data_IF_688521276217
#
_entry.id   IF_688521276217
#
_cell.length_a   1.000
_cell.length_b   1.000
_cell.length_c   1.000
_cell.angle_alpha   90.00
_cell.angle_beta   90.00
_cell.angle_gamma   90.00
#
_symmetry.space_group_name_H-M   'P 1'
#
loop_
_entity.id
_entity.type
_entity.pdbx_description
1 polymer ?
#
# COMPACT_ATOMS: atom_id res chain seq x y z
N UNK A 1 21.42 26.65 8.46
CA UNK A 1 19.80 26.47 7.17
C UNK A 1 20.31 25.17 6.80
N UNK A 2 21.06 24.87 6.34
CA UNK A 2 21.45 23.76 5.70
C UNK A 2 20.99 22.34 6.28
N UNK A 3 20.87 22.13 7.28
CA UNK A 3 20.32 21.08 8.52
C UNK A 3 18.68 21.31 8.12
N UNK A 4 17.75 22.30 7.88
CA UNK A 4 16.73 22.39 7.96
C UNK A 4 16.29 21.81 6.97
N UNK A 5 16.83 21.45 6.04
CA UNK A 5 16.28 21.18 4.43
C UNK A 5 17.16 19.74 3.94
N UNK A 6 17.90 19.53 4.31
CA UNK A 6 18.74 17.87 3.97
C UNK A 6 18.00 16.98 4.87
N UNK A 7 17.09 17.30 5.89
CA UNK A 7 16.20 16.29 6.68
C UNK A 7 14.91 15.85 6.27
N UNK A 8 14.17 17.15 6.02
CA UNK A 8 12.69 16.50 5.13
C UNK A 8 13.45 15.57 3.91
N UNK A 9 14.45 16.19 3.34
CA UNK A 9 14.65 15.59 1.69
C UNK A 9 15.14 14.23 2.18
N UNK A 10 15.71 13.71 3.27
CA UNK A 10 15.78 12.59 3.64
C UNK A 10 14.70 11.03 3.52
N UNK A 11 13.66 11.87 4.25
CA UNK A 11 12.29 11.48 3.96
C UNK A 11 11.78 10.98 2.36
N UNK A 12 12.00 12.29 1.96
CA UNK A 12 11.10 12.17 0.38
C UNK A 12 12.16 10.98 -0.32
N UNK A 13 13.38 11.07 -0.26
CA UNK A 13 14.23 10.59 -0.88
C UNK A 13 13.97 8.20 -0.43
N UNK A 14 14.10 8.89 1.47
CA UNK A 14 13.38 7.19 1.66
C UNK A 14 11.97 6.27 1.39
N UNK A 15 11.33 7.48 1.10
CA UNK A 15 9.60 7.03 0.59
C UNK A 15 9.75 6.85 -0.88
N UNK A 16 10.65 7.58 -1.56
CA UNK A 16 10.79 7.33 -2.93
C UNK A 16 11.24 5.82 -3.32
N UNK A 17 12.57 5.44 -2.71
CA UNK A 17 13.35 4.30 -2.86
C UNK A 17 12.46 3.14 -2.55
N UNK A 18 11.50 3.18 -1.17
CA UNK A 18 10.68 2.40 -0.85
C UNK A 18 9.20 1.94 -2.53
N UNK A 19 9.00 3.12 -2.54
CA UNK A 19 8.19 3.43 -3.66
C UNK A 19 8.45 2.27 -4.64
N UNK A 20 9.97 2.43 -5.28
CA UNK A 20 10.49 1.62 -6.30
C UNK A 20 10.53 0.10 -5.64
N UNK A 21 10.76 -0.36 -4.54
CA UNK A 21 11.04 -1.78 -4.29
C UNK A 21 9.87 -2.09 -3.98
N UNK A 22 8.60 -1.56 -3.35
CA UNK A 22 6.95 -1.89 -3.06
C UNK A 22 6.75 -2.17 -4.86
N UNK A 23 6.89 -1.08 -5.70
CA UNK A 23 6.21 -1.94 -6.73
C UNK A 23 6.57 -2.86 -7.49
N UNK A 24 7.75 -3.50 -7.50
CA UNK A 24 8.35 -4.79 -8.34
C UNK A 24 7.75 -6.29 -7.84
N UNK A 25 7.39 -5.95 -6.14
CA UNK A 25 6.93 -6.85 -4.98
C UNK A 25 5.65 -7.20 -5.33
N UNK A 26 5.08 -5.79 -4.76
CA UNK A 26 3.34 -5.72 -4.05
C UNK A 26 2.69 -5.76 -5.25
N UNK A 27 2.85 -6.19 -6.48
CA UNK A 27 1.92 -6.46 -7.95
C UNK A 27 1.72 -7.71 -7.53
N UNK A 28 2.95 -8.42 -8.06
CA UNK A 28 2.80 -10.22 -7.95
C UNK A 28 1.79 -10.88 -6.04
N UNK A 29 2.82 -10.28 -5.09
CA UNK A 29 1.87 -10.42 -3.86
C UNK A 29 0.00 -10.31 -3.77
N UNK A 30 0.01 -9.22 -4.64
CA UNK A 30 -1.34 -9.14 -4.92
C UNK A 30 -2.20 -10.13 -5.59
N UNK A 31 -1.38 -10.52 -6.55
CA UNK A 31 -1.86 -12.00 -7.61
C UNK A 31 -1.92 -13.06 -6.69
N UNK A 32 -0.89 -13.32 -6.08
CA UNK A 32 -0.82 -14.34 -5.06
C UNK A 32 -2.16 -14.42 -3.89
N UNK A 33 -2.33 -13.33 -3.59
CA UNK A 33 -3.46 -13.20 -2.64
C UNK A 33 -5.23 -13.76 -3.46
N UNK A 34 -5.17 -13.01 -4.92
CA UNK A 34 -6.26 -13.35 -5.59
C UNK A 34 -6.62 -14.87 -5.94
N UNK A 35 -5.38 -15.49 -6.39
CA UNK A 35 -5.37 -17.05 -6.52
C UNK A 35 -5.93 -18.08 -5.44
N UNK A 36 -4.82 -17.46 -4.27
CA UNK A 36 -4.92 -17.81 -2.71
C UNK A 36 -6.61 -17.85 -2.47
N UNK A 37 -7.08 -16.67 -2.66
CA UNK A 37 -8.27 -16.05 -1.98
C UNK A 37 -9.73 -16.95 -2.41
N UNK A 38 -9.37 -17.50 -3.94
CA UNK A 38 -10.57 -18.44 -4.75
C UNK A 38 -10.00 -19.61 -5.18
N UNK A 39 -8.95 -20.24 -4.43
CA UNK A 39 -8.58 -21.61 -4.69
C UNK A 39 -8.48 -21.70 -6.12
N UNK A 40 -7.86 -20.87 -6.95
CA UNK A 40 -7.64 -20.85 -8.07
C UNK A 40 -9.01 -20.77 -9.16
N UNK A 41 -9.88 -20.51 -8.66
CA UNK A 41 -10.69 -19.85 -9.88
C UNK A 41 -10.38 -18.62 -10.57
N UNK A 42 -9.55 -17.67 -9.84
CA UNK A 42 -8.88 -16.80 -10.46
C UNK A 42 -8.12 -17.22 -11.43
N UNK A 43 -7.46 -16.96 -12.84
CA UNK A 43 -6.08 -17.15 -13.37
C UNK A 43 -5.93 -15.72 -13.95
N UNK A 44 -4.30 -15.73 -14.11
CA UNK A 44 -4.33 -14.58 -14.64
C UNK A 44 -3.49 -14.96 -16.21
N UNK A 45 -3.44 -14.12 -17.36
CA UNK A 45 -3.60 -14.44 -18.51
C UNK A 45 -2.86 -13.31 -19.03
N UNK A 46 -1.79 -13.02 -19.79
CA UNK A 46 -0.94 -11.78 -20.31
C UNK A 46 -0.21 -11.64 -19.65
N UNK A 47 0.52 -10.34 -20.06
CA UNK A 47 2.04 -9.39 -19.63
C UNK A 47 1.75 -8.83 -18.41
N UNK A 48 2.14 -9.26 -17.29
CA UNK A 48 2.56 -8.17 -15.96
C UNK A 48 3.04 -6.64 -16.21
N UNK A 49 3.48 -6.63 -17.41
CA UNK A 49 4.21 -5.47 -18.17
C UNK A 49 3.68 -4.19 -18.31
N UNK A 50 2.27 -3.82 -18.04
CA UNK A 50 1.26 -2.36 -18.57
C UNK A 50 1.83 -1.56 -17.16
N UNK A 51 2.88 -0.38 -17.45
CA UNK A 51 3.14 0.61 -17.08
C UNK A 51 3.90 0.07 -15.14
N UNK A 52 4.66 0.06 -15.38
CA UNK A 52 5.80 -0.29 -14.31
C UNK A 52 6.23 0.91 -13.57
N UNK A 53 5.53 2.39 -14.17
CA UNK A 53 6.93 3.50 -13.85
C UNK A 53 5.41 4.51 -14.32
N UNK A 54 4.21 4.62 -13.18
CA UNK A 54 3.50 5.33 -12.62
C UNK A 54 3.94 6.66 -11.72
N UNK A 55 4.28 7.77 -12.48
CA UNK A 55 5.18 8.40 -11.72
C UNK A 55 4.25 9.06 -10.40
N UNK A 56 3.05 8.85 -10.36
CA UNK A 56 1.93 9.13 -9.65
C UNK A 56 1.81 7.96 -8.37
N UNK A 57 2.34 7.46 -8.43
CA UNK A 57 2.88 6.01 -7.37
C UNK A 57 4.13 6.47 -6.50
N UNK A 58 5.18 6.70 -7.24
CA UNK A 58 6.45 7.43 -6.85
C UNK A 58 6.23 8.76 -6.14
N UNK A 59 5.40 9.60 -6.73
CA UNK A 59 4.90 10.44 -5.81
C UNK A 59 4.69 10.23 -4.98
N UNK A 60 3.51 9.78 -4.60
CA UNK A 60 2.58 9.48 -3.37
C UNK A 60 3.57 8.91 -2.05
N UNK A 61 4.14 7.85 -2.76
CA UNK A 61 5.26 7.09 -1.79
C UNK A 61 6.32 8.28 -1.13
N UNK A 62 6.99 9.20 -1.91
CA UNK A 62 8.09 10.25 -1.69
C UNK A 62 7.02 11.03 -0.52
N UNK A 63 5.81 11.89 -0.98
CA UNK A 63 5.04 12.24 -0.05
C UNK A 63 4.66 11.92 1.48
N UNK A 64 4.77 10.60 1.57
CA UNK A 64 4.22 9.31 2.73
C UNK A 64 5.90 9.45 3.51
N UNK A 65 6.51 9.01 2.75
CA UNK A 65 7.91 8.79 3.22
C UNK A 65 8.05 10.56 4.15
N UNK A 66 8.27 12.14 3.66
CA UNK A 66 8.08 12.89 4.08
C UNK A 66 6.70 13.02 5.30
N UNK A 67 5.96 12.89 5.38
CA UNK A 67 4.65 12.84 6.44
C UNK A 67 5.11 12.11 7.33
N UNK A 68 5.54 10.40 7.34
CA UNK A 68 6.21 9.39 8.40
C UNK A 68 7.16 10.15 8.95
N UNK A 69 7.83 10.80 8.11
CA UNK A 69 9.26 11.50 9.02
C UNK A 69 9.19 12.45 9.51
N UNK A 70 8.08 13.50 9.27
CA UNK A 70 7.80 14.29 9.85
C UNK A 70 6.51 14.34 11.32
N UNK A 71 5.93 12.98 11.02
CA UNK A 71 5.31 11.87 12.33
C UNK A 71 6.44 11.65 13.36
N UNK A 72 7.01 11.17 12.91
CA UNK A 72 8.37 10.38 13.96
C UNK A 72 9.49 11.19 14.21
N UNK A 73 9.26 12.68 14.02
CA UNK A 73 10.59 13.22 14.36
C UNK A 73 11.20 13.45 15.76
N UNK A 74 9.46 13.76 16.53
CA UNK A 74 9.14 13.97 17.97
C UNK A 74 8.88 12.21 18.73
N UNK A 75 8.70 11.29 18.08
CA UNK A 75 8.80 9.95 18.74
C UNK A 75 10.35 9.41 18.98
N UNK A 76 10.15 8.87 20.43
CA UNK A 76 11.52 8.03 20.89
C UNK A 76 11.77 6.62 19.92
N UNK A 77 12.99 6.14 19.89
CA UNK A 77 12.72 5.26 18.94
C UNK A 77 11.78 3.55 19.20
N UNK A 78 11.93 3.70 20.51
CA UNK A 78 10.68 2.10 20.76
C UNK A 78 9.23 2.64 20.14
N UNK A 79 9.07 3.62 20.35
CA UNK A 79 8.08 4.33 19.39
C UNK A 79 7.72 4.20 18.21
N UNK A 80 8.80 4.62 17.42
CA UNK A 80 9.46 4.71 16.03
C UNK A 80 8.86 3.45 15.50
N UNK A 81 9.82 2.21 16.46
CA UNK A 81 9.33 0.79 16.13
C UNK A 81 7.68 0.27 16.36
N UNK A 82 7.07 0.79 17.60
CA UNK A 82 5.88 0.44 17.41
C UNK A 82 5.07 0.95 16.96
N UNK A 83 4.87 1.71 16.26
CA UNK A 83 4.12 2.52 15.16
C UNK A 83 4.53 2.07 14.03
N UNK A 84 5.44 1.99 13.52
CA UNK A 84 6.01 1.18 11.81
C UNK A 84 5.06 0.10 12.16
N UNK A 85 5.77 -1.10 12.93
CA UNK A 85 5.16 -2.19 12.94
C UNK A 85 3.63 -2.28 12.86
N UNK A 86 2.84 -1.60 13.55
CA UNK A 86 1.15 -1.39 13.43
C UNK A 86 1.12 -1.21 12.12
N UNK A 87 1.50 -0.06 11.42
CA UNK A 87 1.00 0.26 10.29
C UNK A 87 1.48 -0.85 9.35
N UNK A 88 2.84 -1.25 9.58
CA UNK A 88 2.90 -2.63 8.77
C UNK A 88 1.83 -3.37 8.63
N UNK A 89 1.50 -3.62 9.96
CA UNK A 89 0.58 -5.05 9.93
C UNK A 89 -0.69 -4.53 9.26
N UNK A 90 -0.98 -3.25 9.39
CA UNK A 90 -2.29 -2.56 9.17
C UNK A 90 -2.67 -2.73 8.16
N UNK A 91 -1.68 -2.64 6.91
CA UNK A 91 -1.75 -2.08 5.48
C UNK A 91 -1.57 -3.39 4.85
N UNK A 92 -1.02 -4.74 5.45
CA UNK A 92 -1.06 -5.87 4.98
C UNK A 92 -2.32 -6.49 5.52
N UNK A 93 -2.59 -6.44 6.69
CA UNK A 93 -4.52 -6.72 6.86
C UNK A 93 -5.10 -6.11 5.59
N UNK A 94 -5.85 -4.60 5.74
CA UNK A 94 -6.41 -4.01 5.27
C UNK A 94 -5.58 -4.52 3.67
N UNK A 95 -4.71 -5.03 3.13
CA UNK A 95 -4.29 -5.84 1.67
C UNK A 95 -5.01 -6.22 1.68
N UNK A 96 -5.45 -7.34 2.09
CA UNK A 96 -5.59 -8.80 2.10
C UNK A 96 -6.83 -8.93 2.01
N UNK A 97 -7.72 -7.71 3.51
CA UNK A 97 -9.15 -7.92 3.10
C UNK A 97 -9.56 -7.06 1.58
N UNK A 98 -8.76 -6.18 1.50
CA UNK A 98 -9.57 -5.49 -0.20
C UNK A 98 -9.42 -6.44 -1.51
N UNK A 99 -8.01 -6.84 -1.31
CA UNK A 99 -7.86 -8.36 -2.11
C UNK A 99 -8.83 -9.67 -2.07
N UNK A 100 -9.05 -10.07 -0.74
CA UNK A 100 -10.75 -10.64 -0.96
C UNK A 100 -12.11 -10.65 -1.04
N UNK A 101 -12.13 -9.12 -1.07
CA UNK A 101 -13.28 -8.67 -1.31
C UNK A 101 -13.29 -8.41 -2.96
N UNK A 102 -12.75 -7.63 -3.64
CA UNK A 102 -12.33 -7.40 -5.33
C UNK A 102 -12.38 -9.24 -5.95
N UNK A 103 -11.95 -9.91 -5.19
CA UNK A 103 -11.40 -11.08 -5.84
C UNK A 103 -12.92 -11.64 -5.70
N UNK A 104 -13.75 -11.78 -4.50
CA UNK A 104 -15.02 -12.39 -4.65
C UNK A 104 -16.04 -12.08 -5.27
N UNK A 105 -16.28 -10.33 -5.52
CA UNK A 105 -16.95 -9.48 -6.77
C UNK A 105 -16.89 -9.93 -7.42
N UNK A 106 -15.67 -10.07 -8.30
CA UNK A 106 -15.09 -10.40 -9.50
C UNK A 106 -15.56 -11.83 -9.68
N UNK A 107 -15.80 -12.88 -9.12
CA UNK A 107 -16.13 -14.19 -9.25
C UNK A 107 -18.03 -14.14 -9.36
N UNK A 108 -18.51 -13.49 -8.30
CA UNK A 108 -20.05 -13.47 -8.64
C UNK A 108 -20.72 -12.31 -9.33
N UNK A 109 -19.42 -11.13 -9.88
CA UNK A 109 -19.99 -11.20 -11.08
C UNK A 109 -20.12 -11.54 -12.70
N UNK A 110 -18.66 -12.54 -12.23
CA UNK A 110 -19.24 -13.91 -13.27
C UNK A 110 -20.70 -14.77 -13.73
N UNK A 111 -21.69 -14.22 -14.53
CA UNK A 111 -22.62 -14.99 -14.75
C UNK A 111 -22.22 -15.75 -15.90
N UNK A 112 -21.61 -15.73 -16.65
CA UNK A 112 -21.10 -16.85 -17.76
C UNK A 112 -19.84 -17.16 -17.68
N UNK A 113 -19.15 -17.44 -16.19
CA UNK A 113 -18.04 -18.41 -16.10
C UNK A 113 -18.08 -19.97 -16.62
N UNK A 114 -17.26 -20.37 -17.35
CA UNK A 114 -16.77 -21.82 -17.47
C UNK A 114 -16.42 -22.44 -16.13
N UNK A 115 -17.25 -23.53 -15.42
CA UNK A 115 -16.98 -24.14 -14.71
C UNK A 115 -16.48 -23.25 -13.19
N UNK A 116 -17.31 -22.24 -13.04
CA UNK A 116 -16.46 -21.18 -12.10
C UNK A 116 -15.51 -20.81 -12.38
N UNK A 117 -14.51 -20.72 -13.16
CA UNK A 117 -13.29 -20.10 -13.56
C UNK A 117 -13.19 -18.98 -14.22
N UNK A 118 -12.74 -17.98 -13.34
CA UNK A 118 -12.70 -16.78 -14.58
C UNK A 118 -11.22 -16.31 -14.66
N UNK A 119 -11.03 -16.12 -15.98
CA UNK A 119 -9.48 -15.68 -16.73
C UNK A 119 -9.80 -14.18 -16.79
N UNK A 120 -8.62 -13.67 -15.79
CA UNK A 120 -8.56 -12.22 -15.75
C UNK A 120 -7.37 -11.78 -16.51
N UNK A 121 -6.82 -10.81 -17.40
CA UNK A 121 -5.60 -10.06 -17.50
C UNK A 121 -5.83 -9.31 -16.55
N UNK A 122 -3.98 -9.38 -16.46
CA UNK A 122 -2.80 -8.76 -15.33
C UNK A 122 -3.61 -7.26 -15.15
N UNK A 123 -3.93 -6.21 -16.34
CA UNK A 123 -4.60 -5.05 -16.54
C UNK A 123 -5.69 -4.73 -15.94
N UNK A 124 -6.63 -5.98 -15.77
CA UNK A 124 -7.98 -6.05 -14.93
C UNK A 124 -7.96 -5.51 -13.31
N UNK A 125 -6.90 -5.88 -12.81
CA UNK A 125 -7.03 -5.39 -11.16
C UNK A 125 -6.20 -3.78 -11.44
N UNK A 126 -7.05 -3.03 -10.09
CA UNK A 126 -6.59 -1.46 -9.92
C UNK A 126 -5.62 -1.18 -8.83
N UNK A 127 -4.25 -2.16 -8.97
CA UNK A 127 -3.54 -2.20 -8.20
C UNK A 127 -3.27 -0.87 -6.96
N UNK A 128 -3.75 0.32 -8.12
CA UNK A 128 -3.29 1.64 -7.41
C UNK A 128 -4.24 1.79 -6.18
N UNK A 129 -5.12 1.61 -6.72
CA UNK A 129 -6.60 1.92 -6.04
C UNK A 129 -6.17 0.88 -4.28
N UNK A 130 -6.29 -0.39 -4.60
CA UNK A 130 -6.00 -1.41 -4.11
C UNK A 130 -4.56 -0.65 -2.85
N UNK A 131 -3.46 -0.79 -3.37
CA UNK A 131 -2.07 -0.05 -2.34
C UNK A 131 -2.74 1.08 -1.84
N UNK A 132 -3.06 2.39 -2.87
CA UNK A 132 -3.35 3.67 -1.71
C UNK A 132 -4.69 3.28 -0.47
N UNK A 133 -5.29 2.68 -0.88
CA UNK A 133 -6.17 2.43 -0.11
C UNK A 133 -6.11 1.72 1.67
N UNK A 134 -5.05 0.57 1.21
CA UNK A 134 -4.48 -0.12 1.95
C UNK A 134 -3.43 1.11 3.21
N UNK A 135 -2.99 1.56 2.44
CA UNK A 135 -1.74 2.70 2.45
C UNK A 135 -2.50 4.03 3.40
N UNK A 136 -3.54 4.43 2.89
CA UNK A 136 -4.52 5.39 3.44
C UNK A 136 -4.95 5.18 4.69
N UNK A 137 -5.22 3.56 5.00
CA UNK A 137 -5.95 3.32 7.05
C UNK A 137 -4.81 3.19 7.26
N UNK A 138 -3.69 2.18 6.77
CA UNK A 138 -2.60 2.12 7.63
C UNK A 138 -1.39 3.36 8.71
N UNK A 139 -2.19 4.44 7.83
CA UNK A 139 -1.32 6.02 8.37
C UNK A 139 -2.48 6.35 9.29
N UNK A 140 -3.28 5.97 9.18
CA UNK A 140 -4.66 6.85 10.36
C UNK A 140 -4.18 6.38 11.70
N UNK A 141 -3.13 5.63 12.66
CA UNK A 141 -2.61 5.75 13.81
C UNK A 141 -1.78 6.75 14.30
N UNK A 142 -1.26 6.95 12.97
CA UNK A 142 0.14 7.85 13.17
C UNK A 142 -0.22 9.26 13.27
N UNK A 143 -1.48 9.43 12.01
CA UNK A 143 -1.90 10.52 12.11
C UNK A 143 -2.85 11.35 13.76
N UNK A 144 -3.59 9.88 14.05
CA UNK A 144 -4.40 10.12 15.09
C UNK A 144 -3.62 10.92 16.30
N UNK A 145 -2.10 9.99 16.38
CA UNK A 145 -1.20 9.98 17.46
C UNK A 145 -0.65 11.62 17.78
N UNK A 146 -0.47 11.88 16.41
CA UNK A 146 0.19 13.45 15.73
C UNK A 146 -0.98 14.19 16.55
N UNK A 147 -2.02 14.22 16.18
CA UNK A 147 -3.30 15.66 16.30
C UNK A 147 -3.42 15.33 17.58
N UNK A 148 -3.44 14.13 18.37
CA UNK A 148 -3.56 13.91 20.01
C UNK A 148 -2.53 14.59 20.72
N UNK A 149 -1.08 14.66 20.31
CA UNK A 149 0.13 15.20 20.81
C UNK A 149 0.24 17.08 20.88
N UNK A 150 -0.54 17.14 19.97
CA UNK A 150 -0.42 18.67 19.45
C UNK A 150 -1.81 19.18 20.36
N UNK A 151 -2.92 18.74 20.64
CA UNK A 151 -3.83 18.83 21.70
C UNK A 151 -3.24 19.53 22.73
N UNK A 152 -2.42 18.58 23.20
CA UNK A 152 -1.40 18.30 24.69
C UNK A 152 -0.81 19.17 24.95
N UNK A 153 -0.12 19.74 24.07
CA UNK A 153 1.05 20.91 24.23
C UNK A 153 0.45 22.18 23.95
N UNK A 154 -1.39 22.32 23.65
CA UNK A 154 -1.51 23.50 23.85
C UNK A 154 -2.56 23.93 24.99
#
# INVERSE_FOLDING_TARGET
MIKKITFPLLGLLGGFGVGIWTEFWIKGFIHDLFTFFTDNHIRFHGKIFRSFFEWHYLAIFALIGLFCYHAFRVCTLPEKIKYAGLAVSIFFLALALICYADSYVKIIECTACDDGVRTLEYSDIRYERIIFTSLALSLLPIGIKRIRSQRAND
#
